data_IF_416048251915
#
_entry.id   IF_416048251915
#
_cell.length_a   1.000
_cell.length_b   1.000
_cell.length_c   1.000
_cell.angle_alpha   90.00
_cell.angle_beta   90.00
_cell.angle_gamma   90.00
#
_symmetry.space_group_name_H-M   'P 1'
#
loop_
_entity.id
_entity.type
_entity.pdbx_description
1 polymer ?
#
# COMPACT_ATOMS: atom_id res chain seq x y z
N UNK A 1 1.73 5.52 3.01
CA UNK A 1 1.81 4.47 3.84
C UNK A 1 1.53 5.69 5.05
N UNK A 2 1.18 4.82 6.65
CA UNK A 2 1.50 5.51 7.96
C UNK A 2 1.55 4.93 8.98
N UNK A 3 2.30 5.31 10.22
CA UNK A 3 3.08 4.06 10.95
C UNK A 3 1.95 4.29 11.87
N UNK A 4 1.34 3.25 12.58
CA UNK A 4 0.52 3.16 14.07
C UNK A 4 0.36 4.44 15.12
N UNK A 5 1.74 4.66 15.39
CA UNK A 5 2.21 5.51 16.22
C UNK A 5 2.53 6.68 15.83
N UNK A 6 2.08 7.56 14.55
CA UNK A 6 1.86 8.75 14.33
C UNK A 6 0.23 9.62 14.89
N UNK A 7 0.50 11.08 15.83
CA UNK A 7 -0.46 11.51 15.98
C UNK A 7 -1.66 11.86 15.66
N UNK A 8 -1.59 11.51 13.71
CA UNK A 8 -3.06 11.54 13.26
C UNK A 8 -3.45 10.18 12.69
N UNK A 9 -3.07 8.96 13.26
CA UNK A 9 -3.16 7.87 12.65
C UNK A 9 -4.55 7.10 12.69
N UNK A 10 -5.66 8.04 13.70
CA UNK A 10 -7.25 7.48 13.54
C UNK A 10 -7.86 8.39 12.91
N UNK A 11 -7.15 9.73 12.43
CA UNK A 11 -7.70 10.26 11.21
C UNK A 11 -7.03 9.61 9.61
N UNK A 12 -6.44 9.37 9.75
CA UNK A 12 -5.70 8.05 8.76
C UNK A 12 -6.58 7.30 8.40
N UNK A 13 -6.70 6.19 9.56
CA UNK A 13 -7.69 5.35 9.28
C UNK A 13 -9.05 5.37 8.79
N UNK A 14 -9.56 6.41 9.09
CA UNK A 14 -11.18 6.93 8.89
C UNK A 14 -11.33 7.38 7.34
N UNK A 15 -10.31 8.24 7.20
CA UNK A 15 -10.45 9.28 6.25
C UNK A 15 -11.53 8.75 5.03
N UNK A 16 -11.07 7.36 4.34
CA UNK A 16 -11.83 6.81 3.28
C UNK A 16 -13.04 6.40 3.38
N UNK A 17 -13.51 5.97 4.98
CA UNK A 17 -14.56 5.44 5.50
C UNK A 17 -15.88 6.56 5.89
N UNK A 18 -14.89 7.71 5.79
CA UNK A 18 -16.24 8.77 5.91
C UNK A 18 -16.25 9.79 5.26
N UNK A 19 -15.46 9.63 3.69
CA UNK A 19 -15.77 9.95 2.40
C UNK A 19 -17.11 9.10 1.97
N UNK A 20 -16.78 7.49 2.04
CA UNK A 20 -17.65 6.61 1.74
C UNK A 20 -19.15 6.85 2.50
N UNK A 21 -18.86 7.70 3.43
CA UNK A 21 -20.47 8.04 4.03
C UNK A 21 -20.88 9.08 2.92
N UNK A 22 -19.80 10.04 2.67
CA UNK A 22 -20.84 11.00 2.03
C UNK A 22 -21.24 10.76 0.63
N UNK A 23 -20.56 10.03 0.24
CA UNK A 23 -21.02 9.42 -1.22
C UNK A 23 -22.20 8.45 -0.98
N UNK A 24 -22.73 7.96 0.27
CA UNK A 24 -24.25 6.89 0.13
C UNK A 24 -25.10 8.35 0.13
N UNK A 25 -24.81 9.26 0.92
CA UNK A 25 -25.65 10.44 1.13
C UNK A 25 -26.04 11.29 0.69
N UNK A 26 -25.35 11.68 -0.74
CA UNK A 26 -25.42 11.86 -2.45
C UNK A 26 -26.20 11.17 -2.63
N UNK A 27 -25.56 9.70 -2.95
CA UNK A 27 -26.56 9.11 -3.53
C UNK A 27 -27.86 8.84 -3.12
N UNK A 28 -28.22 8.75 -1.85
CA UNK A 28 -29.54 9.16 -1.55
C UNK A 28 -30.02 10.39 -1.36
N UNK A 29 -29.61 11.18 -1.85
CA UNK A 29 -29.88 12.58 -2.09
C UNK A 29 -30.41 12.79 -3.61
N UNK A 30 -30.29 11.92 -4.64
CA UNK A 30 -30.74 11.86 -5.94
C UNK A 30 -29.54 12.19 -7.18
N UNK A 31 -28.27 11.99 -6.19
CA UNK A 31 -26.95 12.48 -7.44
C UNK A 31 -26.48 11.02 -8.14
N UNK A 32 -26.27 11.16 -9.26
CA UNK A 32 -25.59 9.96 -10.27
C UNK A 32 -24.21 10.01 -9.50
N UNK A 33 -23.60 8.32 -8.93
CA UNK A 33 -22.74 7.97 -8.83
C UNK A 33 -22.35 6.90 -9.06
N UNK A 34 -22.99 6.46 -10.05
CA UNK A 34 -22.98 5.12 -10.67
C UNK A 34 -21.45 4.91 -11.48
N UNK A 35 -20.91 5.70 -12.27
CA UNK A 35 -19.48 5.81 -12.99
C UNK A 35 -19.01 7.34 -11.94
N UNK A 36 -17.24 6.50 -12.09
CA UNK A 36 -16.47 7.06 -11.23
C UNK A 36 -16.01 8.63 -12.00
N UNK A 37 -16.51 8.63 -13.24
CA UNK A 37 -16.60 9.90 -14.20
C UNK A 37 -17.75 11.09 -13.80
N UNK A 38 -18.88 10.22 -13.32
CA UNK A 38 -20.05 11.26 -12.27
C UNK A 38 -19.34 12.47 -11.75
N UNK A 39 -20.08 13.67 -12.62
CA UNK A 39 -19.43 15.09 -11.48
C UNK A 39 -19.89 14.84 -9.81
N UNK A 40 -20.99 14.09 -9.41
CA UNK A 40 -20.21 13.61 -7.99
C UNK A 40 -19.24 13.36 -7.21
N UNK A 41 -18.51 12.56 -7.98
CA UNK A 41 -17.08 12.31 -7.59
C UNK A 41 -16.08 13.08 -7.59
N UNK A 42 -16.45 14.30 -7.87
CA UNK A 42 -15.19 15.42 -7.78
C UNK A 42 -15.24 16.19 -6.25
N UNK A 43 -16.18 15.90 -5.62
CA UNK A 43 -16.46 16.62 -4.06
C UNK A 43 -16.48 15.67 -3.24
N UNK A 44 -15.65 14.25 -3.72
CA UNK A 44 -15.16 12.92 -3.22
C UNK A 44 -13.43 13.24 -2.78
N UNK A 45 -13.33 12.94 -1.37
CA UNK A 45 -11.68 12.83 -1.56
C UNK A 45 -10.99 11.90 -1.28
N UNK A 46 -9.43 11.48 -1.67
CA UNK A 46 -9.05 10.16 -1.25
C UNK A 46 -9.32 8.92 -2.68
N UNK A 47 -10.21 9.25 -3.53
CA UNK A 47 -10.08 8.32 -4.57
C UNK A 47 -9.11 7.88 -5.53
N UNK A 48 -8.33 8.22 -5.28
CA UNK A 48 -6.88 7.83 -6.44
C UNK A 48 -6.04 7.61 -4.95
N UNK A 49 -5.76 7.57 -3.85
CA UNK A 49 -4.64 7.21 -2.90
C UNK A 49 -5.63 5.61 -2.15
N UNK A 50 -4.51 5.22 -2.20
CA UNK A 50 -4.50 3.81 -1.44
C UNK A 50 -3.81 3.69 -0.35
N UNK A 51 -4.65 3.27 0.76
CA UNK A 51 -4.12 3.94 2.32
C UNK A 51 -3.64 2.59 2.73
N UNK A 52 -2.40 2.43 3.86
CA UNK A 52 -1.90 1.68 4.47
C UNK A 52 -1.67 1.86 5.62
N UNK A 53 -1.52 1.10 6.56
CA UNK A 53 -1.44 0.88 8.03
C UNK A 53 -0.11 0.58 8.28
N UNK A 54 1.05 0.89 8.92
CA UNK A 54 2.13 0.35 8.85
C UNK A 54 2.44 0.01 10.44
N UNK A 55 2.63 -1.82 11.21
CA UNK A 55 2.50 -1.72 12.57
C UNK A 55 3.73 -2.39 12.96
N UNK A 56 4.30 -2.22 14.15
CA UNK A 56 5.24 -3.08 14.69
C UNK A 56 4.83 -4.18 15.61
N UNK A 57 5.67 -5.25 16.09
CA UNK A 57 5.35 -6.05 16.52
C UNK A 57 4.98 -5.41 17.91
N UNK A 58 5.57 -4.59 18.57
CA UNK A 58 5.00 -4.04 19.76
C UNK A 58 3.66 -3.45 19.65
N UNK A 59 3.17 -2.96 18.72
CA UNK A 59 1.68 -2.89 18.19
C UNK A 59 0.86 -3.99 18.49
N UNK A 60 1.80 -5.03 17.50
CA UNK A 60 1.18 -6.22 17.99
C UNK A 60 0.44 -7.07 18.90
N UNK A 61 1.52 -7.03 20.07
CA UNK A 61 1.73 -7.76 21.29
C UNK A 61 0.78 -6.70 21.98
N UNK A 62 0.81 -5.38 22.02
CA UNK A 62 0.00 -4.30 22.69
C UNK A 62 -1.69 -4.71 22.05
N UNK A 63 -2.20 -5.57 21.34
CA UNK A 63 -3.31 -5.63 20.62
C UNK A 63 -3.68 -7.03 21.25
N UNK A 64 -2.62 -8.07 21.35
CA UNK A 64 -3.05 -9.61 21.47
C UNK A 64 -3.00 -9.22 23.35
N UNK A 65 -2.48 -8.22 24.05
CA UNK A 65 -2.50 -8.27 25.57
C UNK A 65 -3.20 -8.02 26.07
N UNK A 66 -4.18 -6.93 25.30
CA UNK A 66 -5.25 -5.34 25.30
C UNK A 66 -4.31 -4.74 26.58
N UNK A 67 -3.47 -4.00 25.91
CA UNK A 67 -2.33 -2.65 26.66
C UNK A 67 -2.99 -1.33 25.61
N UNK A 68 -2.45 -0.52 26.07
CA UNK A 68 -2.71 1.04 25.67
C UNK A 68 -1.34 0.90 24.83
N UNK A 69 -1.28 1.79 23.39
CA UNK A 69 -0.05 1.94 22.36
C UNK A 69 -0.59 3.29 22.27
N UNK A 70 1.05 3.61 22.50
CA UNK A 70 1.13 5.16 22.13
C UNK A 70 1.49 5.87 21.07
N UNK A 71 0.90 6.93 20.49
CA UNK A 71 1.30 7.82 19.70
C UNK A 71 2.54 8.63 20.09
N UNK A 72 3.63 9.24 19.05
CA UNK A 72 4.26 10.07 19.09
C UNK A 72 4.48 11.38 17.92
N UNK A 73 4.84 11.80 18.50
CA UNK A 73 5.38 13.72 17.55
C UNK A 73 6.47 12.93 16.82
N UNK A 74 5.96 13.35 15.59
CA UNK A 74 7.39 12.97 14.76
C UNK A 74 8.48 13.88 14.71
N UNK A 75 8.24 14.84 15.73
CA UNK A 75 9.32 15.97 15.90
C UNK A 75 10.53 15.73 16.84
N UNK A 76 9.93 15.28 17.88
CA UNK A 76 10.66 15.33 18.82
C UNK A 76 10.83 13.33 19.74
N UNK A 77 9.69 12.53 19.17
CA UNK A 77 9.43 11.21 19.57
C UNK A 77 8.61 11.47 20.93
N UNK A 78 8.11 12.54 21.57
CA UNK A 78 7.51 12.87 22.41
C UNK A 78 5.83 12.14 22.75
N UNK A 79 5.75 11.33 23.49
CA UNK A 79 4.13 11.04 23.87
C UNK A 79 3.09 11.65 23.08
N UNK A 80 2.22 11.58 22.27
CA UNK A 80 1.07 12.34 21.94
C UNK A 80 -0.24 12.01 22.34
N UNK A 81 -0.37 11.15 22.61
CA UNK A 81 -1.86 10.41 22.92
C UNK A 81 -1.35 8.72 23.45
N UNK A 82 -2.25 8.31 24.06
CA UNK A 82 -2.08 6.76 24.97
C UNK A 82 -3.16 6.29 24.18
N UNK A 83 -3.43 5.49 23.44
CA UNK A 83 -5.14 4.84 22.43
C UNK A 83 -4.93 3.16 23.15
N UNK A 84 -5.74 2.78 23.45
CA UNK A 84 -6.53 1.15 23.38
C UNK A 84 -5.92 0.64 22.37
N UNK A 85 -5.05 -0.83 22.45
CA UNK A 85 -4.12 -1.04 21.20
C UNK A 85 -5.33 -1.74 20.35
N UNK A 86 -6.37 -2.70 20.77
CA UNK A 86 -7.60 -3.50 20.57
C UNK A 86 -8.61 -2.39 19.62
N UNK A 87 -8.60 -0.81 20.28
CA UNK A 87 -9.34 -0.25 19.86
C UNK A 87 -9.07 0.48 18.59
N UNK A 88 -7.71 0.67 17.96
CA UNK A 88 -7.29 1.14 16.92
C UNK A 88 -6.79 0.31 15.72
N UNK A 89 -6.98 -1.17 16.45
CA UNK A 89 -7.01 -2.41 15.43
C UNK A 89 -8.42 -2.56 14.74
N UNK A 90 -9.56 -2.68 16.16
CA UNK A 90 -10.73 -2.75 15.30
C UNK A 90 -11.28 -1.56 14.47
N UNK A 91 -10.84 -0.13 14.99
CA UNK A 91 -11.04 0.98 13.41
C UNK A 91 -10.87 0.34 12.19
N UNK A 92 -9.29 -0.31 12.23
CA UNK A 92 -8.34 -0.50 11.38
C UNK A 92 -9.18 -1.45 10.31
N UNK A 93 -9.85 -2.68 11.15
CA UNK A 93 -10.56 -3.72 10.60
C UNK A 93 -12.11 -3.63 9.99
N UNK A 94 -12.80 -1.97 11.01
CA UNK A 94 -13.94 -1.20 10.63
C UNK A 94 -13.85 -0.89 8.93
N UNK A 95 -12.92 0.10 9.31
CA UNK A 95 -12.72 1.00 7.78
C UNK A 95 -12.45 -0.14 6.98
N UNK A 96 -11.78 -0.74 6.46
CA UNK A 96 -11.25 -1.67 5.60
C UNK A 96 -12.74 -2.33 5.05
N UNK A 97 -13.28 -3.01 6.26
CA UNK A 97 -14.71 -4.00 5.72
C UNK A 97 -15.54 -2.89 5.04
N UNK A 98 -15.41 -1.40 5.48
CA UNK A 98 -16.29 -0.43 5.10
C UNK A 98 -16.29 -0.09 3.62
N UNK A 99 -15.07 0.10 3.71
CA UNK A 99 -14.64 0.70 2.27
C UNK A 99 -13.19 0.01 1.39
N UNK A 100 -12.72 -1.07 1.83
CA UNK A 100 -11.29 -1.52 1.22
C UNK A 100 -10.42 -0.86 2.02
N UNK A 101 -10.33 -0.10 2.36
CA UNK A 101 -9.08 0.81 3.02
C UNK A 101 -8.98 1.02 4.72
N UNK A 102 -8.29 1.01 5.04
CA UNK A 102 -6.69 0.89 5.00
C UNK A 102 -6.34 -0.86 4.85
N UNK A 103 -5.19 -0.60 3.92
CA UNK A 103 -4.13 -1.74 4.37
C UNK A 103 -3.49 -2.08 4.95
N UNK A 104 -2.77 -3.52 5.72
CA UNK A 104 -2.35 -3.26 6.57
C UNK A 104 -0.69 -3.55 6.70
N UNK A 105 0.26 -3.32 6.77
CA UNK A 105 1.42 -3.64 7.00
C UNK A 105 2.59 -3.73 8.16
N UNK A 106 3.21 -5.20 8.31
CA UNK A 106 3.95 -5.49 9.61
C UNK A 106 5.42 -4.81 9.12
N UNK A 107 6.08 -3.64 10.19
CA UNK A 107 6.78 -3.53 9.84
C UNK A 107 8.05 -4.01 10.39
N UNK A 108 8.61 -4.56 11.36
CA UNK A 108 9.19 -5.44 12.10
C UNK A 108 9.58 -6.51 11.30
N UNK A 109 8.76 -7.29 10.66
CA UNK A 109 9.02 -8.63 9.77
C UNK A 109 9.42 -8.48 8.42
N UNK A 110 8.67 -7.29 8.05
CA UNK A 110 9.22 -6.53 6.65
C UNK A 110 10.69 -6.64 6.64
N UNK A 111 11.38 -5.79 7.60
CA UNK A 111 12.71 -5.35 7.87
C UNK A 111 13.60 -6.49 8.37
N UNK A 112 12.95 -7.55 8.67
CA UNK A 112 13.51 -8.61 9.46
C UNK A 112 13.91 -9.52 8.04
N UNK A 113 13.29 -9.31 6.88
CA UNK A 113 13.27 -10.07 5.43
C UNK A 113 14.01 -9.21 4.62
N UNK A 114 14.37 -7.99 5.10
CA UNK A 114 14.78 -7.17 3.99
C UNK A 114 16.26 -7.93 3.64
N UNK A 115 16.19 -7.94 2.47
CA UNK A 115 17.14 -8.44 1.81
C UNK A 115 18.76 -7.39 1.62
N UNK A 116 18.44 -6.33 1.05
CA UNK A 116 19.41 -4.87 1.28
C UNK A 116 19.87 -4.46 2.25
N UNK A 117 19.45 -4.92 3.73
CA UNK A 117 20.22 -4.84 5.33
C UNK A 117 20.83 -3.78 4.91
N UNK A 118 21.78 -3.94 4.64
CA UNK A 118 23.19 -3.31 4.66
C UNK A 118 23.08 -1.87 3.90
N UNK A 119 22.18 -1.85 2.97
CA UNK A 119 21.74 -0.36 2.40
C UNK A 119 20.58 0.46 2.91
N UNK A 120 20.12 -0.04 3.66
CA UNK A 120 18.94 0.72 4.32
C UNK A 120 17.56 0.11 4.75
N UNK A 121 17.06 0.91 5.46
CA UNK A 121 16.00 0.25 6.19
C UNK A 121 14.42 0.31 5.22
N UNK A 122 13.47 -0.37 4.73
CA UNK A 122 12.43 -0.66 4.02
C UNK A 122 11.23 0.20 5.01
N UNK A 123 11.16 1.93 4.31
CA UNK A 123 9.92 2.54 5.36
C UNK A 123 8.77 2.22 4.67
N UNK A 124 8.48 1.78 3.92
CA UNK A 124 7.06 1.95 3.26
C UNK A 124 6.99 1.20 1.73
N UNK A 125 6.27 0.87 0.62
CA UNK A 125 6.04 -0.18 -0.33
C UNK A 125 5.00 0.76 -1.68
N UNK A 126 4.68 -0.25 -2.63
CA UNK A 126 3.44 0.61 -3.06
C UNK A 126 2.68 -0.16 -2.49
N UNK A 127 1.26 0.15 -2.71
CA UNK A 127 -0.05 0.02 -2.33
C UNK A 127 -0.35 -1.34 -2.51
N UNK A 128 0.06 -2.10 -3.30
CA UNK A 128 -0.72 -3.53 -3.33
C UNK A 128 0.83 -4.59 -2.27
N UNK A 129 1.67 -4.17 -2.14
CA UNK A 129 2.57 -4.22 -1.03
C UNK A 129 3.23 -5.65 -1.73
N UNK A 130 3.54 -5.54 -3.24
CA UNK A 130 4.45 -6.26 -4.06
C UNK A 130 6.09 -5.67 -4.18
N UNK A 131 6.22 -4.55 -3.85
CA UNK A 131 7.41 -4.32 -3.77
C UNK A 131 8.04 -3.57 -2.57
N UNK A 132 8.41 -4.14 -1.99
CA UNK A 132 9.08 -3.97 -0.41
C UNK A 132 10.43 -3.82 -0.70
N UNK A 133 10.75 -1.81 -0.54
CA UNK A 133 12.15 -1.76 -1.02
C UNK A 133 12.79 -0.40 -0.32
N UNK A 134 13.74 -0.02 -0.53
CA UNK A 134 14.63 1.49 -0.13
C UNK A 134 13.51 2.35 -0.32
N UNK A 135 13.67 3.41 0.43
CA UNK A 135 12.99 4.47 -0.69
C UNK A 135 13.82 5.08 -1.26
N UNK A 136 13.16 6.10 -2.64
CA UNK A 136 14.06 6.26 -3.92
C UNK A 136 14.48 5.50 -4.67
N UNK A 137 13.68 4.66 -4.78
CA UNK A 137 13.50 3.67 -5.76
C UNK A 137 12.64 3.53 -6.65
N UNK A 138 12.37 3.20 -7.80
CA UNK A 138 11.46 2.82 -8.90
C UNK A 138 11.53 1.22 -9.40
N UNK A 139 9.80 0.60 -9.51
CA UNK A 139 9.87 -0.48 -9.79
C UNK A 139 9.15 -0.44 -11.48
N UNK A 140 9.75 -1.08 -12.15
CA UNK A 140 9.32 -1.60 -13.78
C UNK A 140 8.65 -2.72 -13.77
N UNK A 141 7.25 -2.59 -14.28
CA UNK A 141 6.25 -3.65 -14.07
C UNK A 141 6.13 -4.35 -15.79
N UNK A 142 5.84 -5.84 -16.21
CA UNK A 142 5.56 -6.22 -17.31
C UNK A 142 4.32 -7.85 -16.69
N UNK A 143 3.90 -7.72 -17.49
CA UNK A 143 3.07 -9.38 -17.53
C UNK A 143 3.47 -10.31 -18.75
N UNK A 144 3.29 -11.56 -18.20
CA UNK A 144 3.05 -12.72 -19.54
C UNK A 144 2.27 -13.50 -19.75
N UNK A 145 1.02 -13.49 -20.52
CA UNK A 145 0.10 -14.16 -20.98
C UNK A 145 0.47 -15.71 -20.83
N UNK A 146 0.30 -16.52 -20.22
CA UNK A 146 1.14 -17.85 -20.03
C UNK A 146 -0.02 -18.69 -20.63
N UNK A 147 -1.07 -18.26 -21.12
CA UNK A 147 -2.31 -19.20 -21.46
C UNK A 147 -1.25 -18.99 -23.48
N UNK A 148 -1.01 -17.98 -23.72
CA UNK A 148 -0.60 -18.08 -24.85
C UNK A 148 1.03 -19.40 -25.42
N UNK A 149 1.65 -19.98 -24.34
CA UNK A 149 2.44 -20.90 -23.97
C UNK A 149 1.58 -22.51 -23.62
N UNK A 150 0.33 -21.88 -23.78
CA UNK A 150 0.06 -23.52 -23.60
C UNK A 150 -0.67 -24.43 -25.20
N UNK A 151 0.19 -25.98 -25.10
CA UNK A 151 0.28 -26.05 -26.72
C UNK A 151 -1.15 -26.57 -27.07
N UNK A 152 -1.38 -27.54 -28.29
CA UNK A 152 -2.44 -27.72 -28.46
C UNK A 152 -2.85 -29.38 -27.74
N UNK A 153 -1.96 -30.09 -27.12
CA UNK A 153 -1.23 -31.41 -26.37
C UNK A 153 -1.56 -30.74 -24.89
N UNK A 154 -1.69 -29.69 -24.48
CA UNK A 154 -2.09 -29.67 -23.12
C UNK A 154 -0.50 -29.67 -22.53
N UNK A 155 0.55 -29.66 -23.22
CA UNK A 155 2.36 -29.46 -22.63
C UNK A 155 1.98 -27.68 -22.83
N UNK A 156 3.05 -27.28 -21.67
CA UNK A 156 3.74 -25.70 -21.40
C UNK A 156 4.99 -25.59 -22.59
N UNK A 157 4.98 -24.90 -23.31
CA UNK A 157 6.21 -24.52 -24.43
C UNK A 157 7.39 -23.27 -23.45
N UNK A 158 7.83 -23.95 -22.64
CA UNK A 158 9.22 -23.94 -21.90
C UNK A 158 10.06 -23.33 -22.47
N UNK A 159 10.13 -23.61 -23.99
CA UNK A 159 11.33 -22.81 -25.04
C UNK A 159 10.86 -21.21 -25.31
N UNK A 160 9.31 -21.33 -25.45
CA UNK A 160 9.36 -20.14 -25.87
C UNK A 160 8.81 -18.97 -24.86
N UNK A 161 8.51 -19.96 -24.10
CA UNK A 161 8.36 -18.72 -22.27
C UNK A 161 9.84 -18.25 -22.45
N UNK A 162 10.75 -19.42 -21.76
CA UNK A 162 12.04 -18.56 -22.14
C UNK A 162 12.64 -17.75 -22.57
N UNK A 163 12.21 -17.39 -24.06
CA UNK A 163 12.73 -16.63 -24.78
C UNK A 163 11.85 -15.72 -24.47
N UNK A 164 10.76 -15.65 -24.33
CA UNK A 164 9.85 -14.18 -23.81
C UNK A 164 10.28 -13.37 -22.65
N UNK A 165 10.87 -14.49 -21.58
CA UNK A 165 11.30 -13.91 -20.21
C UNK A 165 12.41 -12.73 -20.73
N UNK A 166 13.53 -13.58 -21.76
CA UNK A 166 14.99 -13.24 -21.66
C UNK A 166 14.56 -11.78 -22.41
N UNK A 167 13.86 -11.71 -23.04
CA UNK A 167 13.27 -10.60 -23.95
C UNK A 167 12.27 -9.29 -23.10
N UNK A 168 11.56 -9.78 -22.23
CA UNK A 168 11.28 -8.99 -21.31
C UNK A 168 11.53 -8.42 -20.42
N UNK A 169 12.71 -8.88 -19.97
CA UNK A 169 13.65 -8.75 -18.93
C UNK A 169 14.64 -7.46 -19.41
N UNK A 170 15.58 -7.71 -20.69
CA UNK A 170 15.87 -6.89 -21.44
C UNK A 170 15.68 -5.63 -21.41
N UNK A 171 14.26 -5.68 -22.24
CA UNK A 171 12.99 -4.45 -22.46
C UNK A 171 13.55 -3.79 -21.17
N UNK A 172 12.85 -4.71 -19.49
CA UNK A 172 13.07 -3.67 -18.64
C UNK A 172 13.81 -2.95 -18.30
N UNK A 173 15.26 -3.43 -18.50
CA UNK A 173 16.39 -2.79 -18.07
C UNK A 173 16.66 -1.51 -18.84
N UNK A 174 16.44 -2.05 -20.60
CA UNK A 174 16.28 -0.45 -21.57
C UNK A 174 15.80 0.26 -20.75
N UNK A 175 14.16 -0.19 -20.53
CA UNK A 175 12.97 1.32 -19.70
C UNK A 175 13.74 1.86 -18.84
N UNK A 176 14.47 1.00 -17.93
CA UNK A 176 14.80 1.81 -16.57
C UNK A 176 15.81 2.68 -16.93
N UNK A 177 16.72 2.49 -17.35
CA UNK A 177 18.16 3.18 -17.78
C UNK A 177 17.88 4.34 -18.86
N UNK A 178 16.72 4.13 -19.57
CA UNK A 178 16.35 5.13 -20.66
C UNK A 178 14.79 6.12 -19.94
N UNK A 179 14.62 6.31 -18.98
CA UNK A 179 13.69 6.44 -18.32
C UNK A 179 14.34 7.87 -16.95
N UNK A 180 13.12 8.85 -17.06
CA UNK A 180 13.49 9.55 -16.15
C UNK A 180 12.34 10.02 -15.42
N UNK A 181 13.27 10.07 -13.80
CA UNK A 181 13.00 10.18 -13.07
C UNK A 181 12.78 11.74 -11.98
N UNK A 182 11.79 11.59 -11.41
CA UNK A 182 10.85 12.89 -10.38
C UNK A 182 12.25 13.30 -9.46
N UNK A 183 13.29 12.48 -8.86
CA UNK A 183 13.91 13.35 -8.07
C UNK A 183 15.41 12.38 -8.59
N UNK A 184 16.41 13.68 -8.41
CA UNK A 184 18.09 13.03 -8.54
C UNK A 184 18.38 11.47 -7.73
N UNK A 185 17.73 11.69 -7.00
CA UNK A 185 18.12 10.47 -5.82
C UNK A 185 17.33 9.03 -6.01
N UNK A 186 16.53 9.27 -6.97
CA UNK A 186 16.13 7.94 -7.97
C UNK A 186 16.88 7.70 -9.19
N UNK A 187 17.32 9.10 -9.55
CA UNK A 187 17.82 8.74 -10.76
C UNK A 187 19.35 8.29 -10.47
N UNK A 188 20.07 7.86 -9.40
CA UNK A 188 21.45 7.80 -9.39
C UNK A 188 21.34 6.18 -8.47
#
# INVERSE_FOLDING_TARGET
ILNADHPDIMKFIRSKADEEKKVRALIESGYNMYDLNDPGWTSIQYQNANNTVRVTDEFMEAVETDENFSTRLVKNGEVAETLPARGVMREIAQAAWECGDPGMQYDTIINRWNTCSNSGRINASNPCSEYMHLDNSACNLSSINLLKYLKTDGSFDVEAFRHTVDIMILAQEISVDGSSYPTEKITQ
#
